data_IF_874813599561
#
_entry.id   IF_874813599561
#
_cell.length_a   1.000
_cell.length_b   1.000
_cell.length_c   1.000
_cell.angle_alpha   90.00
_cell.angle_beta   90.00
_cell.angle_gamma   90.00
#
_symmetry.space_group_name_H-M   'P 1'
#
loop_
_entity.id
_entity.type
_entity.pdbx_description
1 polymer ?
#
# COMPACT_ATOMS: atom_id res chain seq x y z
N UNK A 1 4.12 16.54 0.81
CA UNK A 1 4.32 14.92 1.71
C UNK A 1 5.69 14.79 2.09
N UNK A 2 5.85 14.01 2.91
CA UNK A 2 7.48 13.64 3.29
C UNK A 2 8.03 12.83 2.62
N UNK A 3 9.54 12.56 2.72
CA UNK A 3 10.11 11.62 1.79
C UNK A 3 9.83 10.56 3.16
N UNK A 4 9.49 10.45 3.61
CA UNK A 4 9.63 9.25 4.69
C UNK A 4 8.05 8.59 4.27
N UNK A 5 7.18 9.46 4.20
CA UNK A 5 5.61 8.84 3.94
C UNK A 5 5.86 8.61 2.29
N UNK A 6 6.69 9.13 0.91
CA UNK A 6 7.09 8.68 0.16
C UNK A 6 7.83 7.32 0.05
N UNK A 7 8.44 7.19 1.02
CA UNK A 7 9.78 5.61 0.60
C UNK A 7 8.52 4.62 1.38
N UNK A 8 7.94 4.96 2.09
CA UNK A 8 6.79 3.66 3.01
C UNK A 8 6.32 3.35 1.55
N UNK A 9 5.40 4.52 0.91
CA UNK A 9 4.67 3.94 -0.14
C UNK A 9 5.04 3.33 -1.44
N UNK A 10 6.18 3.45 -1.70
CA UNK A 10 7.38 3.13 -2.76
C UNK A 10 7.63 1.87 -2.02
N UNK A 11 7.87 1.40 -0.57
CA UNK A 11 8.11 0.02 -0.08
C UNK A 11 7.07 -0.82 0.03
N UNK A 12 5.51 -0.32 -0.13
CA UNK A 12 4.33 -1.35 -0.12
C UNK A 12 4.10 -1.30 -1.34
N UNK A 13 4.63 -0.48 -2.58
CA UNK A 13 4.37 -0.79 -3.94
C UNK A 13 5.66 -1.67 -4.57
N UNK A 14 6.62 -1.66 -4.09
CA UNK A 14 8.02 -2.69 -3.96
C UNK A 14 7.52 -4.43 -3.37
N UNK A 15 6.85 -4.44 -2.17
CA UNK A 15 6.04 -5.20 -1.71
C UNK A 15 5.00 -5.93 -2.58
N UNK A 16 4.20 -5.42 -3.27
CA UNK A 16 3.49 -5.87 -3.84
C UNK A 16 3.94 -5.94 -5.45
N UNK A 17 4.73 -5.62 -6.05
CA UNK A 17 5.22 -5.86 -7.95
C UNK A 17 6.46 -6.90 -6.76
N UNK A 18 6.66 -7.55 -5.98
CA UNK A 18 7.55 -8.80 -5.26
C UNK A 18 6.53 -9.60 -5.45
N UNK A 19 6.04 -9.96 -4.68
CA UNK A 19 4.57 -10.56 -3.77
C UNK A 19 4.24 -11.21 -4.94
N UNK A 20 2.93 -10.74 -5.43
CA UNK A 20 1.73 -10.77 -5.90
C UNK A 20 2.20 -11.42 -7.34
N UNK A 21 3.60 -11.52 -8.23
CA UNK A 21 3.65 -12.26 -8.91
C UNK A 21 4.09 -13.60 -8.70
N UNK A 22 4.57 -13.78 -7.23
CA UNK A 22 4.76 -15.60 -6.61
C UNK A 22 2.78 -16.34 -6.18
N UNK A 23 2.55 -15.29 -5.82
CA UNK A 23 0.49 -16.30 -5.47
C UNK A 23 -0.04 -16.33 -6.59
N UNK A 24 -0.30 -15.29 -7.62
CA UNK A 24 -0.63 -14.83 -9.13
C UNK A 24 -1.78 -15.94 -9.44
N UNK A 25 -1.11 -17.70 -9.88
CA UNK A 25 -1.36 -18.65 -10.09
C UNK A 25 -2.35 -19.00 -9.20
N UNK A 26 -2.58 -18.83 -7.60
CA UNK A 26 -2.96 -19.57 -6.86
C UNK A 26 -4.09 -18.88 -6.48
N UNK A 27 -5.65 -19.16 -6.08
CA UNK A 27 -6.63 -18.09 -5.74
C UNK A 27 -6.42 -17.84 -4.66
N UNK A 28 -6.34 -18.96 -4.03
CA UNK A 28 -6.50 -19.01 -2.12
C UNK A 28 -5.30 -17.99 -1.73
N UNK A 29 -3.91 -18.59 -2.28
CA UNK A 29 -3.02 -17.48 -1.77
C UNK A 29 -2.92 -16.27 -1.95
N UNK A 30 -3.45 -15.72 -3.49
CA UNK A 30 -3.58 -14.59 -4.41
C UNK A 30 -4.55 -13.76 -3.23
N UNK A 31 -5.63 -14.66 -3.02
CA UNK A 31 -6.87 -13.83 -1.66
C UNK A 31 -6.12 -13.52 -0.47
N UNK A 32 -5.55 -14.48 0.25
CA UNK A 32 -4.59 -13.89 1.33
C UNK A 32 -3.48 -13.09 0.90
N UNK A 33 -2.61 -12.74 -0.15
CA UNK A 33 -1.52 -11.87 0.06
C UNK A 33 -2.60 -10.39 -0.15
N UNK A 34 -3.25 -10.62 -1.03
CA UNK A 34 -4.26 -8.85 -1.02
C UNK A 34 -4.44 -8.66 0.41
N UNK A 35 -5.85 -9.65 1.12
CA UNK A 35 -6.09 -9.20 2.36
C UNK A 35 -5.12 -8.66 2.94
N UNK A 36 -4.02 -9.03 3.36
CA UNK A 36 -2.52 -8.81 4.35
C UNK A 36 -2.21 -7.84 3.79
N UNK A 37 -1.64 -7.61 2.18
CA UNK A 37 -1.46 -6.03 1.79
C UNK A 37 -2.61 -5.09 1.88
N UNK A 38 -3.70 -4.91 1.65
CA UNK A 38 -4.44 -4.01 2.13
C UNK A 38 -4.63 -3.64 3.89
N UNK A 39 -4.33 -4.47 4.61
CA UNK A 39 -4.15 -4.64 5.56
C UNK A 39 -2.85 -3.45 6.16
N UNK A 40 -1.86 -4.23 5.77
CA UNK A 40 -0.60 -3.70 5.96
C UNK A 40 -0.86 -2.12 5.16
N UNK A 41 -0.99 -1.95 3.52
CA UNK A 41 -1.25 -0.28 3.56
C UNK A 41 -2.01 0.49 4.11
N UNK A 42 -2.90 -0.06 4.84
CA UNK A 42 -4.31 0.77 5.70
C UNK A 42 -3.40 1.03 6.96
N UNK A 43 -2.60 0.58 7.33
CA UNK A 43 -2.05 0.64 8.77
C UNK A 43 -0.96 2.03 8.67
N UNK A 44 -0.21 1.98 7.08
CA UNK A 44 0.53 2.57 7.23
C UNK A 44 0.00 4.11 6.82
N UNK A 45 -0.65 3.82 6.35
CA UNK A 45 -1.42 5.10 5.42
C UNK A 45 -1.99 5.93 6.78
N UNK A 46 -2.44 5.30 7.84
CA UNK A 46 -2.92 6.01 9.32
C UNK A 46 -1.50 6.12 9.92
N UNK A 47 -0.53 5.78 9.92
CA UNK A 47 0.45 6.18 10.85
C UNK A 47 1.09 7.05 9.69
N UNK A 48 0.79 7.66 8.70
CA UNK A 48 1.62 8.84 8.51
C UNK A 48 1.17 10.24 9.22
N UNK A 49 2.03 11.35 8.90
CA UNK A 49 1.54 12.70 9.26
C UNK A 49 0.04 13.17 8.82
N UNK A 50 -0.47 13.70 9.84
CA UNK A 50 -2.02 14.10 9.34
C UNK A 50 -2.23 14.92 7.80
N UNK A 51 -0.77 15.56 7.95
CA UNK A 51 -0.80 16.46 6.35
C UNK A 51 -0.79 15.62 4.90
N UNK A 52 0.20 14.49 5.66
CA UNK A 52 0.42 13.45 4.81
C UNK A 52 -0.53 12.87 4.13
N UNK A 53 -1.45 12.28 5.23
CA UNK A 53 -2.72 11.71 5.29
C UNK A 53 -3.69 12.43 4.47
N UNK A 54 -3.76 13.51 4.70
CA UNK A 54 -4.45 14.74 3.71
C UNK A 54 -4.28 14.75 2.16
N UNK A 55 -2.86 14.77 1.69
CA UNK A 55 -2.10 15.22 0.54
C UNK A 55 -2.42 13.65 -0.10
N UNK A 56 -2.43 12.41 0.51
CA UNK A 56 -2.46 11.47 -0.21
C UNK A 56 -3.74 10.80 -0.37
N UNK A 57 -4.95 11.44 0.41
CA UNK A 57 -6.46 11.06 0.61
C UNK A 57 -6.72 12.37 -0.54
N UNK A 58 -6.20 13.37 -0.94
CA UNK A 58 -6.61 14.54 -1.91
C UNK A 58 -6.14 13.56 -3.23
N UNK A 59 -5.36 13.07 -3.12
CA UNK A 59 -4.68 12.48 -4.81
C UNK A 59 -5.51 11.27 -4.85
N UNK A 60 -6.06 10.40 -4.13
CA UNK A 60 -7.33 9.41 -4.33
C UNK A 60 -8.27 9.85 -5.21
N UNK A 61 -8.84 11.40 -4.54
CA UNK A 61 -10.09 11.68 -5.10
C UNK A 61 -9.87 11.87 -6.51
N UNK A 62 -9.14 12.41 -7.12
CA UNK A 62 -8.44 12.48 -8.95
C UNK A 62 -8.92 11.59 -9.67
N UNK A 63 -9.11 10.42 -9.13
CA UNK A 63 -9.81 9.36 -10.37
C UNK A 63 -11.35 9.38 -10.06
#
# INVERSE_FOLDING_TARGET
>A
MTQGSIDGLDALSKKFATGFPLVKSDKEATDKFIAMFRSDAEKYIKSMPANDQTIYSNYLKID
#
